data_IF_873575403438
#
_entry.id   IF_873575403438
#
_cell.length_a   1.000
_cell.length_b   1.000
_cell.length_c   1.000
_cell.angle_alpha   90.00
_cell.angle_beta   90.00
_cell.angle_gamma   90.00
#
_symmetry.space_group_name_H-M   'P 1'
#
loop_
_entity.id
_entity.type
_entity.pdbx_description
1 polymer ?
#
# COMPACT_ATOMS: atom_id res chain seq x y z
N UNK A 1 19.10 13.13 -18.32
CA UNK A 1 18.12 13.23 -16.61
C UNK A 1 18.48 11.33 -16.24
N UNK A 2 19.26 11.21 -15.40
CA UNK A 2 19.05 10.01 -14.87
C UNK A 2 17.56 9.61 -14.28
N UNK A 3 17.41 8.08 -14.50
CA UNK A 3 15.96 7.88 -13.95
C UNK A 3 16.01 8.02 -12.31
N UNK A 4 14.59 8.58 -12.06
CA UNK A 4 14.14 7.91 -10.03
C UNK A 4 13.93 6.48 -10.10
N UNK A 5 14.57 6.04 -9.25
CA UNK A 5 14.39 4.40 -8.61
C UNK A 5 13.31 4.90 -7.74
N UNK A 6 12.82 3.76 -7.55
CA UNK A 6 11.56 3.74 -6.57
C UNK A 6 10.98 2.24 -6.10
N UNK A 7 11.40 1.92 -4.82
CA UNK A 7 11.01 0.14 -4.80
C UNK A 7 9.78 0.53 -3.64
N UNK A 8 8.61 0.12 -4.35
CA UNK A 8 7.63 -0.20 -3.36
C UNK A 8 7.71 -1.49 -2.71
N UNK A 9 7.74 -1.54 -1.43
CA UNK A 9 7.26 -2.74 -0.45
C UNK A 9 5.88 -2.64 0.32
N UNK A 10 5.21 -3.92 0.07
CA UNK A 10 3.85 -3.74 0.82
C UNK A 10 3.59 -4.94 1.27
N UNK A 11 2.76 -5.05 2.70
CA UNK A 11 2.35 -5.98 3.44
C UNK A 11 3.46 -6.97 4.13
N UNK A 12 4.53 -6.40 5.11
CA UNK A 12 5.44 -6.66 5.33
C UNK A 12 5.04 -7.47 6.55
N UNK A 13 4.06 -7.35 7.25
CA UNK A 13 3.58 -7.91 8.60
C UNK A 13 5.12 -8.41 9.59
N UNK A 14 5.25 -7.52 10.08
CA UNK A 14 6.49 -7.27 10.78
C UNK A 14 5.83 -7.54 12.71
N UNK A 15 6.14 -8.97 13.17
CA UNK A 15 5.89 -8.66 14.26
C UNK A 15 6.68 -9.65 15.33
N UNK A 16 6.79 -8.78 16.46
CA UNK A 16 7.80 -9.00 17.56
C UNK A 16 7.81 -10.56 18.43
N UNK A 17 6.49 -11.10 17.91
CA UNK A 17 6.35 -12.51 18.95
C UNK A 17 6.48 -13.51 17.51
N UNK A 18 6.46 -13.14 16.45
CA UNK A 18 6.33 -14.13 14.76
C UNK A 18 6.99 -13.51 14.26
N UNK A 19 8.58 -14.15 13.96
CA UNK A 19 9.65 -13.77 13.42
C UNK A 19 9.93 -14.74 12.17
N UNK A 20 8.47 -15.10 11.73
CA UNK A 20 8.56 -16.15 10.21
C UNK A 20 8.95 -15.00 8.86
N UNK A 21 8.44 -14.37 8.85
CA UNK A 21 8.21 -12.79 8.05
C UNK A 21 9.70 -12.16 7.87
N UNK A 22 10.26 -12.05 8.91
CA UNK A 22 11.00 -11.24 9.16
C UNK A 22 12.31 -11.67 8.72
N UNK A 23 12.81 -12.90 7.91
CA UNK A 23 13.80 -13.60 6.80
C UNK A 23 13.67 -13.00 6.07
N UNK A 24 12.38 -12.89 4.98
CA UNK A 24 11.74 -12.01 2.97
C UNK A 24 12.49 -10.54 3.94
N UNK A 25 11.97 -10.38 5.15
CA UNK A 25 12.47 -8.47 5.41
C UNK A 25 13.71 -8.12 5.16
N UNK A 26 14.71 -9.38 6.16
CA UNK A 26 15.99 -9.09 5.68
C UNK A 26 16.53 -8.95 4.71
N UNK A 27 15.97 -9.82 3.43
CA UNK A 27 16.43 -10.42 2.01
C UNK A 27 15.86 -9.04 1.33
N UNK A 28 15.08 -8.29 2.02
CA UNK A 28 14.62 -6.96 0.98
C UNK A 28 15.49 -6.54 1.44
N UNK A 29 15.80 -6.13 2.86
CA UNK A 29 16.59 -5.30 3.24
C UNK A 29 18.15 -5.44 2.16
N UNK A 30 18.81 -6.22 2.74
CA UNK A 30 20.08 -6.66 1.72
C UNK A 30 19.67 -6.21 0.36
N UNK A 31 18.70 -6.48 -0.11
CA UNK A 31 18.82 -6.40 -1.77
C UNK A 31 18.67 -4.40 -1.85
N UNK A 32 17.77 -3.85 -0.94
CA UNK A 32 17.76 -2.46 -1.47
C UNK A 32 19.11 -2.13 -0.64
N UNK A 33 19.87 -2.58 0.01
CA UNK A 33 21.04 -2.43 0.58
C UNK A 33 22.36 -2.58 -0.26
N UNK A 34 22.16 -3.57 -1.47
CA UNK A 34 23.22 -3.69 -2.59
C UNK A 34 22.69 -2.65 -3.57
N UNK A 35 21.02 -2.29 -3.88
CA UNK A 35 20.57 -1.50 -5.02
C UNK A 35 20.47 0.11 -4.98
N UNK A 36 20.49 0.04 -3.58
CA UNK A 36 20.38 1.75 -3.54
C UNK A 36 19.59 2.57 -4.28
N UNK A 37 18.24 2.27 -4.27
CA UNK A 37 16.92 3.33 -5.01
C UNK A 37 16.75 4.39 -4.25
N UNK A 38 16.81 5.47 -5.27
CA UNK A 38 16.65 6.67 -5.06
C UNK A 38 15.49 6.73 -3.66
N UNK A 39 14.29 6.17 -3.59
CA UNK A 39 13.16 6.04 -2.22
C UNK A 39 12.17 4.50 -2.42
N UNK A 40 12.14 3.99 -1.32
CA UNK A 40 11.50 3.38 -0.87
C UNK A 40 10.13 3.98 -0.34
N UNK A 41 9.29 3.34 -0.91
CA UNK A 41 7.44 3.24 -0.26
C UNK A 41 6.61 1.81 0.32
N UNK A 42 7.22 2.29 1.95
CA UNK A 42 6.03 0.85 2.34
C UNK A 42 4.76 1.23 2.54
N UNK A 43 4.36 0.48 1.33
CA UNK A 43 2.45 0.57 1.26
C UNK A 43 1.63 -0.08 2.33
N UNK A 44 1.73 -0.32 3.34
CA UNK A 44 0.82 -0.48 4.28
C UNK A 44 1.25 -1.65 4.69
N UNK A 45 0.48 -2.22 5.84
CA UNK A 45 0.49 -3.74 6.42
C UNK A 45 2.02 -3.95 6.93
N UNK A 46 2.17 -2.79 7.71
CA UNK A 46 3.96 -2.59 7.95
C UNK A 46 3.70 -3.67 9.33
N UNK A 47 3.14 -4.19 10.57
CA UNK A 47 3.28 -4.51 11.49
C UNK A 47 2.13 -5.69 11.11
N UNK A 48 2.24 -6.79 11.57
CA UNK A 48 1.92 -8.33 11.86
C UNK A 48 -0.05 -7.96 12.62
N UNK A 49 -0.11 -7.91 13.95
CA UNK A 49 -0.72 -7.69 14.78
C UNK A 49 -2.09 -6.97 14.24
N UNK A 50 -2.39 -6.90 15.84
CA UNK A 50 -3.32 -5.86 15.85
C UNK A 50 -3.14 -3.83 16.13
N UNK A 51 -4.19 -3.16 15.47
CA UNK A 51 -3.44 -1.88 15.25
C UNK A 51 -3.16 -1.22 16.38
N UNK A 52 -3.73 -2.35 17.46
CA UNK A 52 -3.75 -1.79 19.00
C UNK A 52 -2.19 -1.82 19.65
N UNK A 53 -1.32 -3.29 19.03
CA UNK A 53 0.12 -3.55 19.78
C UNK A 53 0.88 -2.45 19.38
N UNK A 54 1.41 -2.19 20.35
CA UNK A 54 2.06 -0.76 20.94
C UNK A 54 3.99 -1.96 20.29
N UNK A 55 3.54 -3.34 20.94
CA UNK A 55 5.23 -4.25 21.02
C UNK A 55 5.67 -4.05 19.74
N UNK A 56 4.19 -4.94 18.57
CA UNK A 56 5.10 -4.97 17.18
C UNK A 56 5.31 -3.85 16.41
N UNK A 57 4.70 -2.64 16.65
CA UNK A 57 5.00 -0.96 16.37
C UNK A 57 6.26 -0.79 16.37
N UNK A 58 6.53 -1.07 18.41
CA UNK A 58 8.29 -0.83 18.10
C UNK A 58 9.03 -1.66 17.40
N UNK A 59 8.81 -2.94 17.28
CA UNK A 59 9.71 -3.95 16.68
C UNK A 59 9.30 -3.55 15.17
N UNK A 60 8.62 -2.84 14.43
CA UNK A 60 8.20 -2.62 13.03
C UNK A 60 9.12 -1.70 12.92
N UNK A 61 9.00 -0.30 13.90
CA UNK A 61 9.79 0.59 13.68
C UNK A 61 11.70 0.53 13.70
N UNK A 62 11.99 -0.66 14.35
CA UNK A 62 12.96 -0.43 14.25
C UNK A 62 13.88 -1.44 13.23
N UNK A 63 12.81 -2.64 12.92
CA UNK A 63 13.47 -3.03 11.47
C UNK A 63 13.21 -2.43 10.15
N UNK A 64 12.45 -0.98 9.93
CA UNK A 64 12.39 -0.84 9.22
C UNK A 64 13.26 0.67 9.61
N UNK A 65 14.16 1.19 10.46
CA UNK A 65 14.63 2.30 10.38
C UNK A 65 16.33 1.75 10.04
N UNK A 66 16.71 0.35 9.52
CA UNK A 66 17.66 -0.32 9.34
C UNK A 66 17.38 0.32 7.69
N UNK A 67 16.17 0.35 7.09
CA UNK A 67 16.41 1.23 5.23
C UNK A 67 17.63 1.96 5.05
N UNK A 68 18.49 1.58 4.29
CA UNK A 68 20.05 2.77 4.27
C UNK A 68 19.50 3.78 3.23
N UNK A 69 18.19 3.84 3.06
CA UNK A 69 17.89 5.18 1.67
C UNK A 69 16.26 5.69 2.42
N UNK A 70 16.33 6.78 2.05
CA UNK A 70 14.63 7.58 2.03
C UNK A 70 13.83 6.54 1.93
N UNK A 71 12.68 6.32 2.73
CA UNK A 71 11.14 5.87 3.31
C UNK A 71 10.34 6.48 3.64
N UNK A 72 8.99 6.05 2.69
CA UNK A 72 7.90 7.28 2.86
C UNK A 72 6.93 5.65 3.17
N UNK A 73 6.23 5.91 4.32
CA UNK A 73 5.60 5.00 4.99
C UNK A 73 3.69 5.36 4.57
N UNK A 74 2.98 4.49 4.52
CA UNK A 74 1.43 4.13 4.47
C UNK A 74 0.98 3.24 5.35
N UNK A 75 -0.52 3.88 5.89
CA UNK A 75 -0.78 2.76 6.50
C UNK A 75 -1.66 1.76 5.72
N UNK A 76 -1.47 0.61 6.51
CA UNK A 76 -2.85 -0.46 6.16
C UNK A 76 -3.67 -1.01 6.97
N UNK A 77 -4.41 -2.26 6.84
CA UNK A 77 -5.58 -2.27 8.18
C UNK A 77 -5.20 -2.64 9.20
N UNK A 78 -3.76 -3.46 8.77
CA UNK A 78 -2.60 -3.76 10.29
C UNK A 78 -2.14 -2.97 11.24
N UNK A 79 -2.35 -1.97 10.58
CA UNK A 79 -1.51 -0.11 10.99
C UNK A 79 -2.76 0.23 11.96
N UNK A 80 -3.55 0.57 11.45
CA UNK A 80 -4.78 1.63 11.59
C UNK A 80 -5.99 1.08 11.59
N UNK A 81 -6.35 0.20 11.62
CA UNK A 81 -7.72 -0.31 11.19
C UNK A 81 -8.25 -0.41 10.18
N UNK A 82 -9.57 -0.98 9.85
CA UNK A 82 -10.16 -0.45 8.53
C UNK A 82 -11.16 -0.03 8.51
N UNK A 83 -11.77 0.85 7.14
CA UNK A 83 -12.81 1.55 7.01
C UNK A 83 -14.18 0.67 7.61
N UNK A 84 -14.77 1.81 7.69
CA UNK A 84 -16.39 1.50 8.02
C UNK A 84 -16.87 0.39 7.24
N UNK A 85 -17.13 -0.13 6.15
CA UNK A 85 -17.23 -0.85 5.30
C UNK A 85 -17.28 -2.19 5.73
N UNK A 86 -16.02 -2.05 6.78
CA UNK A 86 -15.57 -3.78 6.85
C UNK A 86 -16.57 -4.53 7.83
N UNK A 87 -17.29 -3.76 8.45
CA UNK A 87 -18.27 -4.54 9.51
C UNK A 87 -17.95 -4.43 10.81
N UNK A 88 -16.74 -4.59 10.79
CA UNK A 88 -15.92 -4.92 12.36
C UNK A 88 -15.98 -3.54 13.17
N UNK A 89 -16.60 -3.13 13.92
CA UNK A 89 -16.85 -2.23 14.61
C UNK A 89 -15.39 -1.37 15.69
N UNK A 90 -14.95 -3.04 16.10
CA UNK A 90 -13.90 -2.68 17.17
C UNK A 90 -12.39 -2.48 16.63
N UNK A 91 -12.35 -2.94 15.06
CA UNK A 91 -10.90 -3.21 14.34
C UNK A 91 -11.48 -1.61 13.31
N UNK A 92 -11.59 -0.47 13.82
CA UNK A 92 -11.55 0.42 12.68
C UNK A 92 -11.01 1.49 12.57
N UNK A 93 -10.49 1.85 11.52
CA UNK A 93 -9.61 3.65 11.79
C UNK A 93 -10.58 4.18 12.48
N UNK A 94 -9.58 4.92 13.04
CA UNK A 94 -9.75 5.86 14.51
C UNK A 94 -8.09 7.25 14.23
N UNK A 95 -8.78 8.40 14.95
CA UNK A 95 -7.58 9.03 15.20
C UNK A 95 -6.65 8.59 16.31
N UNK A 96 -6.66 7.87 17.23
CA UNK A 96 -5.83 7.42 18.18
C UNK A 96 -5.15 6.33 17.54
N UNK A 97 -5.04 5.32 16.69
CA UNK A 97 -4.66 4.95 15.64
C UNK A 97 -3.59 5.15 14.72
N UNK A 98 -4.29 6.15 14.11
CA UNK A 98 -3.39 6.99 13.05
C UNK A 98 -2.80 8.24 13.81
N UNK A 99 -2.75 8.47 14.83
CA UNK A 99 -1.86 9.08 15.80
C UNK A 99 -0.81 8.26 16.16
N UNK A 100 -1.12 7.05 16.59
CA UNK A 100 -0.06 6.24 16.77
C UNK A 100 0.51 6.12 15.52
N UNK A 101 0.04 5.46 14.51
CA UNK A 101 1.14 5.12 13.18
C UNK A 101 2.00 6.71 13.10
N UNK A 102 1.50 7.58 13.14
CA UNK A 102 2.49 8.89 12.55
C UNK A 102 3.54 8.81 13.83
N UNK A 103 3.33 8.57 14.98
CA UNK A 103 3.94 9.16 15.92
C UNK A 103 5.56 7.87 16.22
N UNK A 104 5.12 6.55 15.33
CA UNK A 104 6.11 5.21 15.01
C UNK A 104 7.00 5.99 13.26
N UNK A 105 5.76 6.06 12.58
CA UNK A 105 6.68 5.94 11.21
C UNK A 105 6.46 7.63 10.29
N UNK A 106 6.30 8.53 11.05
CA UNK A 106 5.50 9.73 10.17
C UNK A 106 4.36 9.96 9.61
N UNK A 107 4.18 10.70 9.02
CA UNK A 107 2.85 11.06 8.15
C UNK A 107 2.26 9.97 8.28
N UNK A 108 0.91 9.85 7.61
CA UNK A 108 0.11 9.27 6.59
C UNK A 108 -0.25 9.23 5.37
N UNK A 109 0.24 10.71 5.51
CA UNK A 109 0.08 10.84 4.08
C UNK A 109 1.40 11.65 3.59
N UNK A 110 1.96 11.72 1.78
CA UNK A 110 2.81 12.22 1.68
C UNK A 110 2.75 13.05 0.26
N UNK A 111 3.35 13.89 -0.13
CA UNK A 111 4.19 14.11 -1.55
C UNK A 111 5.30 14.15 -1.87
N UNK A 112 5.84 14.40 -3.22
CA UNK A 112 6.79 15.22 -3.29
C UNK A 112 7.36 14.92 -4.88
N UNK A 113 8.13 15.46 -5.55
CA UNK A 113 8.75 15.45 -6.93
C UNK A 113 10.04 15.00 -7.61
N UNK A 114 9.72 14.35 -8.20
CA UNK A 114 11.31 13.39 -8.91
C UNK A 114 11.07 13.04 -10.56
N UNK A 115 12.11 13.71 -11.37
CA UNK A 115 12.35 12.76 -12.45
C UNK A 115 10.99 13.75 -13.20
N UNK A 116 10.32 14.79 -13.00
CA UNK A 116 9.34 15.47 -13.40
C UNK A 116 7.61 14.63 -13.27
N UNK A 117 8.17 13.90 -12.24
CA UNK A 117 6.65 13.13 -11.51
C UNK A 117 6.63 14.13 -10.17
N UNK A 118 4.98 14.24 -10.21
CA UNK A 118 4.17 14.36 -8.70
C UNK A 118 4.14 13.15 -8.60
N UNK A 119 4.46 12.48 -6.87
CA UNK A 119 4.07 11.19 -6.22
C UNK A 119 3.11 11.81 -4.78
N UNK A 120 2.34 11.02 -4.82
CA UNK A 120 1.09 11.24 -3.76
C UNK A 120 0.92 10.16 -2.83
N UNK A 121 1.10 9.84 -2.00
CA UNK A 121 0.58 8.87 -0.97
C UNK A 121 -0.66 9.34 0.13
N UNK A 122 -1.74 8.33 0.11
CA UNK A 122 -2.76 8.84 0.61
C UNK A 122 -3.03 7.33 1.90
N UNK A 123 -3.88 7.75 2.94
CA UNK A 123 -4.37 6.93 4.00
C UNK A 123 -5.48 5.90 2.95
N UNK A 124 -5.47 4.49 2.88
CA UNK A 124 -6.84 4.32 1.70
C UNK A 124 -7.63 3.75 2.90
N UNK A 125 -7.57 3.59 4.29
CA UNK A 125 -8.48 3.64 5.77
C UNK A 125 -9.52 4.67 5.70
N UNK A 126 -8.89 5.65 5.75
CA UNK A 126 -9.97 6.89 6.02
C UNK A 126 -10.96 6.85 4.63
N UNK A 127 -10.74 6.68 3.13
CA UNK A 127 -11.73 6.04 2.17
C UNK A 127 -12.54 5.67 2.68
N UNK A 128 -14.44 6.20 2.87
CA UNK A 128 -15.44 5.76 3.03
C UNK A 128 -15.58 5.33 4.26
N UNK A 129 -14.82 6.41 5.45
CA UNK A 129 -15.64 6.22 6.64
C UNK A 129 -16.28 7.16 7.04
N UNK A 130 -17.12 7.09 6.74
CA UNK A 130 -18.35 7.90 6.43
C UNK A 130 -18.55 9.50 7.37
N UNK A 131 -17.50 9.99 6.24
CA UNK A 131 -17.69 11.78 6.98
C UNK A 131 -16.67 12.28 8.15
N UNK A 132 -16.03 10.85 8.64
CA UNK A 132 -15.02 11.63 9.57
C UNK A 132 -14.09 12.65 9.12
N UNK A 133 -13.59 13.93 9.82
CA UNK A 133 -13.39 14.83 9.98
C UNK A 133 -11.67 14.49 9.26
N UNK A 134 -10.91 13.33 9.29
CA UNK A 134 -9.74 13.06 8.84
C UNK A 134 -9.87 12.78 7.87
N UNK A 135 -11.34 11.67 7.14
CA UNK A 135 -11.43 11.57 6.15
C UNK A 135 -11.83 12.97 4.99
N UNK A 136 -12.64 14.06 5.59
CA UNK A 136 -12.53 15.23 4.74
C UNK A 136 -11.11 16.15 4.29
N UNK A 137 -10.38 16.34 6.05
CA UNK A 137 -8.95 17.11 5.64
C UNK A 137 -8.42 15.92 4.63
N UNK A 138 -8.03 14.79 4.56
CA UNK A 138 -7.59 14.14 3.13
C UNK A 138 -8.11 14.13 1.85
N UNK A 139 -9.51 14.40 1.82
CA UNK A 139 -9.61 14.47 0.59
C UNK A 139 -9.71 16.28 0.05
N UNK A 140 -9.35 17.13 0.88
CA UNK A 140 -8.91 18.65 0.81
C UNK A 140 -7.51 18.45 0.58
N UNK A 141 -6.55 17.66 0.97
CA UNK A 141 -5.26 17.89 0.90
C UNK A 141 -5.16 16.97 -0.27
N UNK A 142 -5.60 15.72 -0.99
CA UNK A 142 -5.27 15.27 -1.70
C UNK A 142 -5.71 16.06 -3.05
N UNK A 143 -6.85 16.78 -3.52
CA UNK A 143 -7.08 17.78 -4.53
C UNK A 143 -5.61 18.84 -4.43
N UNK A 144 -6.18 19.44 -3.52
CA UNK A 144 -4.09 20.24 -3.47
C UNK A 144 -3.44 20.52 -4.39
N UNK A 145 -3.19 19.06 -3.47
CA UNK A 145 -1.92 18.27 -3.87
C UNK A 145 -1.92 17.48 -5.27
N UNK A 146 -2.96 17.19 -5.70
CA UNK A 146 -2.92 17.03 -7.02
C UNK A 146 -2.79 17.82 -8.43
N UNK A 147 -3.53 19.23 -7.87
CA UNK A 147 -3.44 20.78 -8.03
C UNK A 147 -2.18 21.34 -8.31
N UNK A 148 -1.64 20.51 -7.12
CA UNK A 148 0.04 21.73 -7.36
C UNK A 148 1.05 20.82 -8.10
N UNK A 149 0.61 19.79 -8.60
CA UNK A 149 1.52 18.60 -9.59
C UNK A 149 1.28 19.11 -10.97
N UNK A 150 0.61 20.39 -11.62
CA UNK A 150 -0.21 20.80 -12.87
C UNK A 150 1.33 20.31 -14.05
N UNK A 151 0.61 20.19 -14.78
CA UNK A 151 1.48 19.92 -16.30
C UNK A 151 2.80 18.76 -15.78
N UNK A 152 2.72 17.83 -15.34
CA UNK A 152 3.47 16.65 -14.50
C UNK A 152 2.51 15.28 -14.02
N UNK A 153 3.31 14.26 -15.19
CA UNK A 153 2.85 12.83 -14.48
C UNK A 153 2.80 12.82 -13.18
N UNK A 154 1.24 11.80 -12.71
CA UNK A 154 1.17 11.88 -10.92
C UNK A 154 1.65 10.47 -11.05
N UNK A 155 2.22 9.59 -9.73
CA UNK A 155 1.92 8.55 -9.27
C UNK A 155 0.91 8.84 -8.12
N UNK A 156 0.11 7.80 -7.97
CA UNK A 156 -0.67 7.79 -6.36
C UNK A 156 -0.20 6.69 -5.82
N UNK A 157 -0.30 6.39 -5.07
CA UNK A 157 0.18 5.17 -3.58
C UNK A 157 -1.21 5.53 -2.43
N UNK A 158 -1.60 4.35 -2.00
CA UNK A 158 -2.22 3.46 -1.32
C UNK A 158 -2.45 2.26 -1.23
N UNK A 159 -2.56 1.98 0.33
CA UNK A 159 -2.66 0.00 0.74
C UNK A 159 -3.59 -0.40 -0.01
N UNK A 160 -5.05 0.10 -0.14
CA UNK A 160 -6.29 -1.03 -0.58
C UNK A 160 -6.31 -0.66 -2.24
N UNK A 161 -6.03 -1.70 -3.16
CA UNK A 161 -6.61 -1.51 -4.40
C UNK A 161 -7.83 -0.70 -4.49
N UNK A 162 -8.40 -0.26 -6.21
CA UNK A 162 -9.80 0.62 -6.11
C UNK A 162 -10.78 -0.38 -6.28
N UNK A 163 -10.39 -1.16 -7.57
CA UNK A 163 -11.70 -2.41 -7.75
C UNK A 163 -10.34 -3.72 -7.66
N UNK A 164 -11.69 -4.65 -8.15
CA UNK A 164 -10.92 -5.98 -8.16
C UNK A 164 -11.50 -6.25 -9.81
N UNK A 165 -12.21 -5.92 -10.45
CA UNK A 165 -12.49 -6.41 -11.73
C UNK A 165 -12.66 -5.16 -12.48
N UNK A 166 -13.33 -4.29 -12.20
CA UNK A 166 -14.09 -2.67 -12.79
C UNK A 166 -14.50 -1.71 -11.94
N UNK A 167 -13.82 -0.30 -12.82
CA UNK A 167 -14.07 0.70 -12.09
C UNK A 167 -15.63 0.54 -11.65
N UNK A 168 -16.15 0.55 -12.31
CA UNK A 168 -18.15 0.30 -12.29
C UNK A 168 -18.82 -0.36 -10.83
N UNK A 169 -17.94 -1.77 -10.75
CA UNK A 169 -18.48 -2.67 -9.74
C UNK A 169 -19.05 -1.89 -8.77
N UNK A 170 -20.09 -2.69 -8.49
CA UNK A 170 -20.75 -2.26 -7.10
C UNK A 170 -20.21 -3.06 -6.29
N UNK A 171 -20.31 -2.63 -4.48
CA UNK A 171 -19.67 -3.15 -3.30
C UNK A 171 -20.10 -4.67 -3.23
N UNK A 172 -19.72 -5.49 -2.94
CA UNK A 172 -19.43 -6.66 -3.16
C UNK A 172 -20.63 -7.34 -1.97
N UNK A 173 -21.35 -8.19 -1.78
CA UNK A 173 -22.31 -8.52 -0.67
C UNK A 173 -21.50 -9.37 0.14
N UNK A 174 -20.24 -9.99 -0.27
CA UNK A 174 -19.72 -10.79 1.17
C UNK A 174 -18.40 -9.78 1.27
N UNK A 175 -18.68 -9.76 3.22
CA UNK A 175 -17.81 -8.85 4.16
C UNK A 175 -16.02 -9.28 3.63
N UNK A 176 -15.57 -9.94 3.05
CA UNK A 176 -14.30 -10.00 3.24
C UNK A 176 -13.73 -9.84 1.27
N UNK A 177 -14.74 -9.91 0.76
CA UNK A 177 -14.43 -9.01 -0.56
C UNK A 177 -14.53 -7.55 -0.74
N UNK A 178 -15.80 -7.04 0.17
CA UNK A 178 -15.37 -5.59 0.00
C UNK A 178 -14.37 -5.09 1.08
N UNK A 179 -14.10 -5.66 2.16
CA UNK A 179 -12.98 -5.42 2.80
C UNK A 179 -11.64 -5.05 1.96
N UNK A 180 -11.42 -5.83 0.77
CA UNK A 180 -10.21 -5.80 0.04
C UNK A 180 -10.52 -4.96 -1.20
N UNK A 181 -11.19 -3.68 -1.37
CA UNK A 181 -11.24 -3.02 -2.17
C UNK A 181 -11.49 -1.48 -1.43
N UNK A 182 -11.33 -0.20 -2.03
CA UNK A 182 -12.30 1.06 -2.00
C UNK A 182 -13.58 0.79 -2.22
N UNK A 183 -14.44 1.09 -0.95
CA UNK A 183 -16.00 1.70 -1.51
C UNK A 183 -16.84 2.02 -3.04
N UNK A 184 -17.62 1.85 -3.31
CA UNK A 184 -17.68 2.29 -4.61
C UNK A 184 -17.85 4.07 -4.78
N UNK A 185 -18.34 4.57 -3.45
CA UNK A 185 -18.45 6.05 -3.92
C UNK A 185 -17.32 6.99 -4.01
N UNK A 186 -15.97 6.36 -2.54
CA UNK A 186 -14.75 6.94 -2.71
C UNK A 186 -14.09 6.25 -3.51
N UNK A 187 -14.28 5.48 -4.41
CA UNK A 187 -13.60 5.05 -5.30
C UNK A 187 -14.08 6.06 -6.80
N UNK A 188 -15.21 6.28 -6.98
CA UNK A 188 -16.16 6.79 -7.76
C UNK A 188 -15.10 8.70 -8.11
N UNK A 189 -15.54 9.34 -6.71
CA UNK A 189 -15.08 10.34 -6.57
C UNK A 189 -13.26 10.71 -6.42
N UNK A 190 -12.23 9.16 -6.00
CA UNK A 190 -11.09 9.20 -6.30
C UNK A 190 -10.47 9.07 -7.78
N UNK A 191 -11.20 8.03 -9.01
CA UNK A 191 -10.78 8.36 -9.89
C UNK A 191 -11.27 9.61 -10.82
N UNK A 192 -12.75 10.21 -10.15
CA UNK A 192 -12.73 11.58 -10.99
C UNK A 192 -11.47 12.75 -11.12
N UNK A 193 -11.36 12.75 -9.52
CA UNK A 193 -9.88 13.54 -9.21
C UNK A 193 -8.36 13.33 -10.01
N UNK A 194 -8.46 11.92 -9.96
CA UNK A 194 -7.05 11.38 -10.73
C UNK A 194 -6.77 11.58 -12.36
N UNK A 195 -8.28 11.11 -13.26
CA UNK A 195 -8.94 12.26 -14.42
C UNK A 195 -8.35 13.08 -14.45
N UNK A 196 -8.84 14.04 -13.95
CA UNK A 196 -9.03 16.00 -13.76
C UNK A 196 -7.60 16.18 -13.57
N UNK A 197 -6.65 15.71 -12.86
CA UNK A 197 -5.35 16.08 -12.30
C UNK A 197 -4.20 15.36 -13.45
N UNK A 198 -4.90 13.98 -14.29
CA UNK A 198 -3.73 13.57 -15.11
C UNK A 198 -2.78 12.39 -14.46
N UNK A 199 -3.34 11.76 -13.43
CA UNK A 199 -2.69 10.47 -12.64
C UNK A 199 -2.71 9.70 -13.76
N UNK A 200 -1.59 9.35 -13.56
CA UNK A 200 -1.09 7.80 -14.97
C UNK A 200 -0.13 6.90 -14.16
N UNK A 201 -0.33 6.31 -12.24
CA UNK A 201 0.14 5.24 -11.72
C UNK A 201 -0.85 5.30 -10.78
N UNK A 202 -1.42 4.14 -10.57
CA UNK A 202 -2.13 3.76 -8.92
C UNK A 202 -1.52 2.65 -8.98
N UNK A 203 -0.93 2.81 -7.31
CA UNK A 203 -0.25 1.50 -6.90
C UNK A 203 -0.30 1.34 -5.54
N UNK A 204 -1.01 -0.36 -5.56
CA UNK A 204 -1.72 -0.59 -4.00
C UNK A 204 -0.99 -1.86 -3.79
N UNK A 205 -1.39 -2.42 -2.07
CA UNK A 205 -0.64 -3.51 -1.88
C UNK A 205 -2.14 -3.92 -1.29
N UNK A 206 -1.82 -4.56 0.00
CA UNK A 206 -3.78 -5.01 0.80
C UNK A 206 -3.89 -7.04 0.26
N UNK A 207 -4.19 -6.90 -1.08
CA UNK A 207 -4.58 -7.99 -1.96
C UNK A 207 -3.22 -8.56 -2.14
N UNK A 208 -2.56 -9.97 -1.32
CA UNK A 208 -1.03 -10.96 -1.42
C UNK A 208 -1.34 -11.55 -2.92
N UNK A 209 -1.70 -10.66 -4.11
CA UNK A 209 -1.99 -11.00 -5.48
C UNK A 209 -1.39 -9.88 -6.58
N UNK A 210 -0.28 -10.23 -7.34
CA UNK A 210 0.43 -9.16 -7.82
C UNK A 210 -0.35 -9.20 -9.55
N UNK A 211 -0.86 -7.70 -9.51
CA UNK A 211 -1.74 -7.45 -11.05
C UNK A 211 -0.74 -6.11 -11.23
N UNK A 212 -0.96 -6.09 -13.30
CA UNK A 212 -0.52 -4.91 -13.58
C UNK A 212 -1.45 -4.78 -14.61
N UNK A 213 -1.93 -3.82 -15.04
CA UNK A 213 -3.13 -3.10 -16.05
C UNK A 213 -3.17 -2.12 -16.38
N UNK A 214 -3.39 -1.43 -17.53
CA UNK A 214 -3.98 -0.25 -17.81
C UNK A 214 -5.48 -0.10 -18.13
N UNK A 215 -6.60 0.78 -17.82
CA UNK A 215 -7.31 1.22 -17.83
C UNK A 215 -7.53 2.67 -17.48
N UNK A 216 -8.62 2.84 -19.10
CA UNK A 216 -8.77 4.55 -19.05
C UNK A 216 -7.68 5.25 -19.14
N UNK A 217 -6.69 5.22 -19.38
CA UNK A 217 -5.31 5.86 -19.43
C UNK A 217 -4.55 5.63 -17.52
N UNK A 218 -4.90 5.42 -17.27
CA UNK A 218 -3.79 4.93 -15.69
C UNK A 218 -3.69 3.24 -15.78
N UNK A 219 -2.62 3.22 -15.46
CA UNK A 219 -2.10 1.99 -14.97
C UNK A 219 -2.22 1.41 -13.70
N UNK A 220 -2.28 0.61 -13.44
CA UNK A 220 -3.06 -0.10 -11.77
C UNK A 220 -1.83 -0.87 -11.31
N UNK A 221 -1.28 -1.05 -10.88
CA UNK A 221 -0.48 -2.09 -10.18
C UNK A 221 -0.54 -2.92 -8.22
N UNK A 222 -0.99 -3.78 -8.56
CA UNK A 222 -1.10 -4.26 -6.82
C UNK A 222 0.33 -4.79 -6.71
N UNK A 223 0.56 -4.55 -5.93
CA UNK A 223 2.07 -4.95 -5.49
C UNK A 223 1.99 -6.49 -4.83
N UNK A 224 2.66 -7.14 -4.83
CA UNK A 224 3.06 -8.79 -4.11
C UNK A 224 3.17 -7.80 -2.68
N UNK A 225 2.95 -8.83 -1.28
CA UNK A 225 3.14 -8.92 -0.03
C UNK A 225 4.44 -9.79 -0.15
N UNK A 226 5.61 -8.96 0.49
CA UNK A 226 6.75 -9.42 1.34
C UNK A 226 7.03 -10.47 1.90
N UNK A 227 5.82 -10.74 2.54
CA UNK A 227 5.33 -11.60 3.90
C UNK A 227 5.25 -12.85 3.15
N UNK A 228 4.30 -12.51 2.40
CA UNK A 228 3.51 -14.36 2.11
C UNK A 228 2.46 -13.95 0.70
N UNK A 229 1.84 -15.51 0.02
CA UNK A 229 1.03 -15.52 -0.31
C UNK A 229 -0.45 -16.11 -0.02
N UNK A 230 -1.79 -15.34 -0.48
CA UNK A 230 -2.72 -15.62 0.52
C UNK A 230 -3.22 -16.97 0.07
N UNK A 231 -3.49 -18.39 0.87
CA UNK A 231 -3.52 -19.89 1.36
C UNK A 231 -4.29 -20.31 0.09
N UNK A 232 -5.33 -20.16 -0.19
CA UNK A 232 -6.44 -21.32 -0.15
C UNK A 232 -6.52 -21.10 -2.31
N UNK A 233 -5.98 -22.30 -2.30
CA UNK A 233 -5.90 -22.38 -3.87
C UNK A 233 -7.36 -22.17 -4.77
N UNK A 234 -8.37 -22.40 -3.78
CA UNK A 234 -9.71 -22.13 -4.59
C UNK A 234 -10.58 -21.21 -4.77
N UNK A 235 -9.59 -19.97 -3.91
CA UNK A 235 -10.13 -18.61 -4.15
C UNK A 235 -10.25 -17.87 -5.69
N UNK A 236 -11.14 -17.28 -5.36
CA UNK A 236 -11.03 -16.25 -7.13
C UNK A 236 -9.43 -15.41 -7.01
N UNK A 237 -8.78 -16.16 -8.32
CA UNK A 237 -7.37 -15.23 -8.47
C UNK A 237 -7.59 -14.01 -9.15
N UNK A 238 -7.36 -12.97 -8.96
CA UNK A 238 -7.47 -11.69 -10.14
C UNK A 238 -6.21 -11.40 -10.26
N UNK A 239 -4.70 -11.76 -9.82
CA UNK A 239 -3.49 -11.69 -10.10
C UNK A 239 -3.31 -12.60 -10.01
N UNK A 240 -1.55 -13.01 -9.83
CA UNK A 240 -0.34 -13.88 -9.59
C UNK A 240 -0.01 -14.47 -8.39
N UNK A 241 -0.01 -15.19 -7.94
CA UNK A 241 0.41 -15.75 -6.43
C UNK A 241 1.56 -15.77 -6.57
N UNK A 242 2.88 -14.45 -6.04
CA UNK A 242 3.81 -14.63 -5.65
C UNK A 242 4.56 -13.51 -4.40
N UNK A 243 5.38 -14.01 -4.28
CA UNK A 243 5.76 -12.77 -3.15
C UNK A 243 7.20 -12.15 -3.33
N UNK A 244 7.35 -10.73 -2.99
CA UNK A 244 7.85 -9.89 -3.68
C UNK A 244 7.77 -8.28 -3.65
N UNK A 245 7.97 -7.53 -4.28
CA UNK A 245 8.06 -5.96 -4.29
C UNK A 245 8.49 -5.76 -5.92
N UNK A 246 7.89 -4.25 -6.06
CA UNK A 246 7.79 -3.31 -7.42
C UNK A 246 8.99 -2.80 -7.03
N UNK A 247 9.99 -3.11 -8.00
CA UNK A 247 11.06 -2.11 -8.09
C UNK A 247 10.94 -0.64 -9.81
N UNK A 248 10.61 0.42 -9.66
CA UNK A 248 10.12 1.61 -10.37
C UNK A 248 11.60 1.75 -10.91
N UNK A 249 11.27 2.60 -12.34
CA UNK A 249 12.11 3.46 -12.95
C UNK A 249 11.61 4.90 -13.42
N UNK A 250 11.04 6.01 -13.32
CA UNK A 250 10.60 6.92 -13.36
C UNK A 250 11.76 8.02 -14.20
N UNK A 251 10.74 7.85 -15.79
CA UNK A 251 11.64 8.85 -16.31
C UNK A 251 10.35 10.18 -16.68
N UNK A 252 10.88 11.21 -17.44
CA UNK A 252 9.73 12.43 -17.45
C UNK A 252 8.97 11.98 -18.27
N UNK A 253 9.04 11.01 -19.20
CA UNK A 253 8.09 10.83 -20.30
C UNK A 253 7.43 9.14 -20.14
N UNK A 254 7.62 8.56 -19.30
CA UNK A 254 7.23 7.20 -18.98
C UNK A 254 7.45 6.66 -17.35
N UNK A 255 7.40 5.74 -17.26
CA UNK A 255 7.94 4.66 -16.43
C UNK A 255 8.29 2.86 -16.65
N UNK A 256 9.14 2.19 -15.88
CA UNK A 256 9.16 0.91 -16.19
C UNK A 256 8.88 0.51 -14.97
N UNK A 257 8.28 -0.91 -14.45
CA UNK A 257 8.46 -1.57 -13.32
C UNK A 257 8.77 -3.22 -13.74
N UNK A 258 9.49 -3.92 -12.42
CA UNK A 258 9.07 -5.52 -12.39
C UNK A 258 9.14 -5.71 -10.91
N UNK A 259 8.39 -6.82 -10.84
CA UNK A 259 8.24 -7.54 -9.33
C UNK A 259 9.82 -8.58 -9.43
N UNK A 260 10.03 -7.76 -8.11
CA UNK A 260 11.02 -8.67 -7.47
C UNK A 260 11.41 -9.32 -6.38
N UNK A 261 11.69 -10.87 -6.29
CA UNK A 261 11.63 -11.29 -4.95
C UNK A 261 11.37 -12.93 -5.29
N UNK A 262 10.61 -13.34 -6.12
CA UNK A 262 10.18 -14.67 -6.38
C UNK A 262 11.30 -15.94 -6.34
N UNK A 263 12.37 -15.06 -6.91
CA UNK A 263 13.89 -16.05 -7.04
C UNK A 263 14.45 -16.59 -5.65
N UNK A 264 14.18 -15.35 -4.42
CA UNK A 264 15.16 -15.50 -3.26
C UNK A 264 14.20 -15.33 -2.05
N UNK A 265 12.89 -14.34 -2.12
CA UNK A 265 12.28 -14.52 -0.67
C UNK A 265 11.44 -15.93 -0.60
N UNK A 266 10.87 -16.62 0.50
CA UNK A 266 10.32 -17.54 1.13
C UNK A 266 8.81 -17.29 0.68
N UNK A 267 8.29 -18.39 0.14
CA UNK A 267 7.00 -18.45 -0.37
C UNK A 267 6.36 -19.03 1.04
N UNK A 268 6.02 -18.33 1.61
CA UNK A 268 4.89 -18.63 2.88
C UNK A 268 3.31 -18.61 2.17
N UNK A 269 3.32 -19.56 2.28
CA UNK A 269 1.26 -20.04 1.91
C UNK A 269 0.10 -18.62 2.80
N UNK A 270 0.72 -18.96 4.05
CA UNK A 270 -0.16 -17.89 4.57
C UNK A 270 0.43 -17.61 6.14
N UNK A 271 0.53 -16.34 6.46
CA UNK A 271 1.24 -16.22 8.22
C UNK A 271 -0.40 -17.04 9.08
N UNK A 272 -1.86 -16.85 8.55
CA UNK A 272 -3.11 -17.19 9.53
C UNK A 272 -2.66 -17.90 10.05
N UNK A 273 -2.26 -19.22 9.02
CA UNK A 273 -2.19 -20.85 9.59
C UNK A 273 -0.93 -21.45 10.58
N UNK A 274 0.00 -20.06 11.32
CA UNK A 274 0.96 -20.03 11.93
C UNK A 274 0.67 -19.96 13.04
N UNK A 275 -0.65 -18.56 13.26
CA UNK A 275 -1.18 -17.76 14.57
C UNK A 275 -1.88 -18.74 14.90
N UNK A 276 -2.28 -20.17 14.70
CA UNK A 276 -3.53 -20.81 14.78
C UNK A 276 -2.98 -22.08 15.87
N UNK A 277 -1.52 -22.22 15.50
CA UNK A 277 -0.61 -23.85 15.68
C UNK A 277 0.12 -22.90 16.96
#
# INVERSE_FOLDING_TARGET
MNAFRLVQVADIHLGARHEFHLDNWRKVLAWIERERPDQVVANGDLILGDPDDEVDYAFARDELARLPVPCRYLPGNHDVGDNIVSGNMEKRVNDARCARFVSYFGEERWAFEAAGWGFAGINAQWLGSNGQPAEAAQWQWLQQTLAGFAGKRIALFLHKPLFLDHPSERDHETPSVRQSVIDADSRARLLALCKEHGVRLISSGHKPQTRSFALEGIYYIWAPSTACVNGAPTSLHWGAREVGFVDYRFHPDGFEHRIVGADFLFRHESYMRKLQA
#
